data_IF_190452041362
#
_entry.id   IF_190452041362
#
_cell.length_a   1.000
_cell.length_b   1.000
_cell.length_c   1.000
_cell.angle_alpha   90.00
_cell.angle_beta   90.00
_cell.angle_gamma   90.00
#
_symmetry.space_group_name_H-M   'P 1'
#
loop_
_entity.id
_entity.type
_entity.pdbx_description
1 polymer ?
#
# COMPACT_ATOMS: atom_id res chain seq x y z
N UNK A 1 -58.36 60.00 -30.17
CA UNK A 1 -58.80 58.97 -29.84
C UNK A 1 -58.85 57.85 -30.61
N UNK A 2 -57.52 56.97 -30.26
CA UNK A 2 -57.07 55.93 -30.88
C UNK A 2 -57.32 54.67 -30.40
N UNK A 3 -57.63 54.07 -31.33
CA UNK A 3 -58.40 52.52 -30.41
C UNK A 3 -57.27 51.78 -31.22
N UNK A 4 -57.14 51.07 -29.86
CA UNK A 4 -55.89 50.12 -29.88
C UNK A 4 -56.32 49.04 -30.27
N UNK A 5 -55.84 48.15 -31.24
CA UNK A 5 -56.09 46.71 -31.91
C UNK A 5 -55.45 45.65 -30.63
N UNK A 6 -56.04 44.70 -30.32
CA UNK A 6 -55.51 43.10 -29.83
C UNK A 6 -55.37 42.28 -30.60
N UNK A 7 -54.22 42.28 -30.62
CA UNK A 7 -53.52 40.49 -31.54
C UNK A 7 -53.47 39.80 -30.53
N UNK A 8 -54.30 38.79 -31.05
CA UNK A 8 -54.36 37.73 -30.39
C UNK A 8 -53.36 36.75 -31.00
N UNK A 9 -52.31 36.67 -30.39
CA UNK A 9 -51.17 35.57 -30.63
C UNK A 9 -51.32 34.38 -30.17
N UNK A 10 -51.90 33.27 -31.04
CA UNK A 10 -51.90 31.63 -30.75
C UNK A 10 -50.58 31.38 -30.78
N UNK A 11 -50.27 31.01 -29.68
CA UNK A 11 -49.02 30.15 -29.15
C UNK A 11 -49.17 28.55 -29.39
N UNK A 12 -48.25 28.27 -30.60
CA UNK A 12 -48.17 26.94 -30.57
C UNK A 12 -47.83 25.89 -29.43
N UNK A 13 -48.53 24.89 -28.84
CA UNK A 13 -48.08 23.96 -27.71
C UNK A 13 -46.66 23.52 -28.54
N UNK A 14 -45.62 23.51 -28.22
CA UNK A 14 -44.69 22.69 -28.54
C UNK A 14 -44.85 21.26 -27.75
N UNK A 15 -45.03 20.22 -27.96
CA UNK A 15 -45.22 19.03 -27.07
C UNK A 15 -43.06 18.71 -27.46
N UNK A 16 -42.95 19.02 -25.58
CA UNK A 16 -41.60 18.55 -25.59
C UNK A 16 -41.99 16.78 -25.13
N UNK A 17 -41.70 16.91 -26.28
CA UNK A 17 -41.32 14.74 -26.03
C UNK A 17 -39.94 14.41 -25.06
N UNK A 18 -40.39 14.62 -23.84
CA UNK A 18 -39.25 14.14 -22.76
C UNK A 18 -38.32 12.88 -23.33
N UNK A 19 -37.19 12.96 -24.30
CA UNK A 19 -36.55 11.84 -24.28
C UNK A 19 -36.33 11.40 -22.91
N UNK A 20 -36.61 10.90 -22.26
CA UNK A 20 -36.31 9.95 -20.99
C UNK A 20 -34.60 9.53 -21.56
N UNK A 21 -33.67 10.10 -21.55
CA UNK A 21 -32.63 8.81 -21.83
C UNK A 21 -32.35 7.71 -20.51
N UNK A 22 -33.06 6.86 -20.87
CA UNK A 22 -33.10 5.17 -19.77
C UNK A 22 -31.91 5.72 -19.60
N UNK A 23 -31.34 5.95 -18.74
CA UNK A 23 -29.87 5.53 -17.66
C UNK A 23 -29.66 4.06 -18.19
N UNK A 24 -28.48 3.51 -18.09
CA UNK A 24 -28.16 2.24 -18.49
C UNK A 24 -28.93 1.33 -17.44
N UNK A 25 -29.80 0.22 -17.66
CA UNK A 25 -30.63 -1.00 -16.46
C UNK A 25 -29.03 -1.24 -15.61
N UNK A 26 -28.49 -1.68 -14.43
CA UNK A 26 -27.96 -2.29 -14.38
C UNK A 26 -28.93 -3.23 -13.04
N UNK A 27 -28.51 -4.29 -13.07
CA UNK A 27 -29.13 -5.36 -12.02
C UNK A 27 -28.68 -5.52 -10.72
N UNK A 28 -27.15 -5.47 -10.41
CA UNK A 28 -26.42 -5.14 -9.35
C UNK A 28 -25.90 -4.21 -9.08
N UNK A 29 -25.19 -3.21 -8.23
CA UNK A 29 -24.41 -2.15 -7.95
C UNK A 29 -23.24 -2.59 -6.87
N UNK A 30 -22.13 -2.42 -7.04
CA UNK A 30 -20.67 -2.36 -6.22
C UNK A 30 -20.17 -1.14 -5.71
N UNK A 31 -19.90 -0.88 -4.68
CA UNK A 31 -19.91 1.11 -5.05
C UNK A 31 -18.20 0.72 -4.13
N UNK A 32 -17.33 0.66 -4.22
CA UNK A 32 -15.83 0.18 -4.28
C UNK A 32 -15.12 1.93 -4.11
N UNK A 33 -14.38 2.01 -2.74
CA UNK A 33 -13.56 3.19 -2.51
C UNK A 33 -11.97 2.82 -2.11
N UNK A 34 -10.81 3.21 -3.25
CA UNK A 34 -8.80 2.79 -3.06
C UNK A 34 -8.77 4.28 -2.74
N UNK A 35 -7.58 4.14 -2.93
CA UNK A 35 -6.41 5.25 -3.14
C UNK A 35 -6.86 5.61 -4.90
N UNK A 36 -6.14 6.99 -5.04
CA UNK A 36 -5.50 6.93 -6.46
C UNK A 36 -4.76 6.24 -6.65
N UNK A 37 -4.43 6.31 -8.02
CA UNK A 37 -3.75 5.73 -8.88
C UNK A 37 -3.20 4.19 -8.32
N UNK A 38 -4.11 3.53 -7.87
CA UNK A 38 -3.93 2.20 -7.38
C UNK A 38 -4.70 0.80 -7.69
N UNK A 39 -5.26 0.67 -8.85
CA UNK A 39 -5.64 0.01 -9.81
C UNK A 39 -5.60 0.21 -11.34
N UNK A 40 -5.34 -1.06 -12.16
CA UNK A 40 -5.25 -0.55 -13.37
C UNK A 40 -6.21 0.16 -14.30
N UNK A 41 -6.37 1.52 -14.40
CA UNK A 41 -7.05 2.39 -15.44
C UNK A 41 -7.53 2.15 -16.87
N UNK A 42 -6.80 1.41 -17.41
CA UNK A 42 -6.59 0.73 -18.70
C UNK A 42 -5.87 1.69 -19.77
N UNK A 43 -5.14 2.51 -19.33
CA UNK A 43 -4.07 2.99 -20.06
C UNK A 43 -2.68 2.95 -19.95
N UNK A 44 -2.19 3.04 -20.72
CA UNK A 44 -0.39 2.71 -21.12
C UNK A 44 -0.03 4.27 -20.15
N UNK A 45 1.46 4.13 -20.22
CA UNK A 45 2.21 5.33 -19.82
C UNK A 45 1.90 6.61 -20.06
N UNK A 46 2.21 6.75 -21.43
CA UNK A 46 1.27 7.67 -22.17
C UNK A 46 -0.43 8.30 -21.88
N UNK A 47 -0.40 7.85 -20.65
CA UNK A 47 -2.29 7.99 -20.64
C UNK A 47 -3.21 7.46 -21.33
N UNK A 48 -3.38 6.91 -22.67
CA UNK A 48 -3.91 6.50 -23.52
C UNK A 48 -4.64 5.26 -23.66
N UNK A 49 -6.02 5.24 -23.74
CA UNK A 49 -7.04 4.00 -23.21
C UNK A 49 -6.09 3.04 -23.98
N UNK A 50 -5.69 1.38 -23.61
CA UNK A 50 -5.36 0.44 -24.88
C UNK A 50 -6.14 -0.40 -24.59
N UNK A 51 -6.61 -1.32 -22.85
CA UNK A 51 -6.81 -2.17 -22.30
C UNK A 51 -8.04 -1.73 -22.02
N UNK A 52 -8.91 -3.02 -21.38
CA UNK A 52 -10.16 -2.84 -20.55
C UNK A 52 -9.20 -2.69 -18.82
N UNK A 53 -9.96 -1.48 -18.02
CA UNK A 53 -9.73 -1.42 -17.02
C UNK A 53 -10.00 -2.70 -16.00
N UNK A 54 -9.17 -2.58 -14.78
CA UNK A 54 -9.48 -4.05 -13.66
C UNK A 54 -11.44 -3.84 -13.17
N UNK A 55 -11.45 -2.58 -13.38
CA UNK A 55 -13.19 -2.64 -13.41
C UNK A 55 -14.01 -3.28 -14.20
N UNK A 56 -13.10 -2.54 -15.47
CA UNK A 56 -14.35 -3.21 -16.69
C UNK A 56 -14.26 -5.04 -16.79
N UNK A 57 -12.66 -5.54 -16.80
CA UNK A 57 -12.80 -6.63 -16.88
C UNK A 57 -13.99 -6.95 -15.85
N UNK A 58 -13.97 -6.86 -14.55
CA UNK A 58 -15.02 -7.23 -13.47
C UNK A 58 -16.52 -7.28 -14.08
N UNK A 59 -16.81 -6.13 -14.17
CA UNK A 59 -18.30 -5.98 -15.02
C UNK A 59 -18.37 -6.97 -16.03
N UNK A 60 -17.56 -7.43 -16.98
CA UNK A 60 -17.63 -8.22 -18.05
C UNK A 60 -17.40 -9.97 -17.49
N UNK A 61 -16.45 -10.16 -16.32
CA UNK A 61 -16.49 -11.16 -15.83
C UNK A 61 -17.60 -11.82 -15.28
N UNK A 62 -18.64 -10.57 -14.41
CA UNK A 62 -19.70 -11.02 -13.72
C UNK A 62 -20.86 -11.39 -14.29
N UNK A 63 -21.01 -10.48 -15.64
CA UNK A 63 -21.83 -10.31 -16.56
C UNK A 63 -22.13 -12.09 -17.51
N UNK A 64 -20.57 -12.21 -17.64
CA UNK A 64 -20.62 -14.04 -17.94
C UNK A 64 -20.96 -14.90 -17.12
N UNK A 65 -20.23 -14.84 -15.99
CA UNK A 65 -20.60 -15.39 -15.10
C UNK A 65 -21.90 -15.97 -14.05
N UNK A 66 -22.88 -14.46 -14.14
CA UNK A 66 -24.11 -14.60 -13.82
C UNK A 66 -25.25 -14.23 -14.53
N UNK A 67 -25.28 -13.67 -15.60
CA UNK A 67 -26.07 -13.36 -16.50
C UNK A 67 -26.91 -12.13 -15.93
N UNK A 68 -25.76 -11.41 -15.39
CA UNK A 68 -26.51 -9.88 -14.76
C UNK A 68 -25.52 -8.83 -14.82
N UNK A 69 -25.96 -7.97 -15.72
CA UNK A 69 -25.26 -6.46 -15.40
C UNK A 69 -25.35 -5.81 -14.02
N UNK A 70 -23.99 -5.78 -13.78
CA UNK A 70 -23.03 -5.26 -12.88
C UNK A 70 -22.59 -3.98 -12.92
N UNK A 71 -22.78 -3.16 -12.12
CA UNK A 71 -22.10 -1.51 -12.53
C UNK A 71 -21.60 -0.98 -10.91
N UNK A 72 -19.60 -1.23 -11.37
CA UNK A 72 -18.96 -0.90 -10.04
C UNK A 72 -18.94 0.61 -10.45
N UNK A 73 -19.12 1.54 -9.11
CA UNK A 73 -18.89 2.72 -8.77
C UNK A 73 -17.45 3.04 -7.90
N UNK A 74 -16.51 2.98 -8.73
CA UNK A 74 -15.18 2.63 -8.41
C UNK A 74 -14.81 4.43 -8.00
N UNK A 75 -14.72 5.23 -6.84
CA UNK A 75 -13.99 6.08 -6.31
C UNK A 75 -12.49 6.00 -5.52
N UNK A 76 -12.57 7.40 -5.37
CA UNK A 76 -11.05 7.56 -4.50
C UNK A 76 -10.99 8.08 -3.12
N UNK A 77 -10.78 8.00 -2.29
CA UNK A 77 -10.03 8.90 -1.00
C UNK A 77 -8.75 8.95 -0.99
N UNK A 78 -8.86 10.31 -0.32
CA UNK A 78 -7.35 11.27 -0.08
C UNK A 78 -6.42 10.80 1.25
N UNK A 79 -7.18 10.29 2.29
CA UNK A 79 -6.53 9.58 3.18
C UNK A 79 -7.94 8.34 4.36
N UNK A 80 -6.90 7.42 4.68
CA UNK A 80 -7.99 6.60 5.21
C UNK A 80 -8.94 7.15 6.33
N UNK A 81 -8.05 8.55 6.80
CA UNK A 81 -8.91 9.53 7.65
C UNK A 81 -9.96 9.70 7.96
N UNK A 82 -10.34 10.70 6.29
CA UNK A 82 -11.34 11.27 5.89
C UNK A 82 -11.91 10.15 5.37
N UNK A 83 -11.56 8.93 4.73
CA UNK A 83 -12.82 8.07 4.13
C UNK A 83 -13.64 7.74 5.31
N UNK A 84 -12.35 7.34 6.70
CA UNK A 84 -13.54 6.56 7.71
C UNK A 84 -14.78 7.55 8.44
N UNK A 85 -13.72 8.90 8.62
CA UNK A 85 -14.83 10.06 9.02
C UNK A 85 -16.61 9.81 8.60
N UNK A 86 -15.63 9.85 7.01
CA UNK A 86 -17.56 9.98 6.13
C UNK A 86 -18.39 8.81 6.24
N UNK A 87 -17.44 7.41 6.83
CA UNK A 87 -18.19 6.30 6.94
C UNK A 87 -19.23 6.91 7.98
N UNK A 88 -18.52 6.75 9.11
CA UNK A 88 -18.81 7.20 10.69
C UNK A 88 -19.94 7.99 10.71
N UNK A 89 -19.76 8.80 10.12
CA UNK A 89 -20.80 10.21 9.74
C UNK A 89 -21.84 9.60 8.60
N UNK A 90 -22.26 8.71 7.77
CA UNK A 90 -23.00 7.92 7.09
C UNK A 90 -23.13 8.96 6.03
N UNK A 91 -21.97 9.53 5.42
CA UNK A 91 -22.01 10.54 4.18
C UNK A 91 -21.79 9.73 3.00
N UNK A 92 -21.12 8.35 3.46
CA UNK A 92 -20.81 7.19 2.43
C UNK A 92 -21.13 6.07 2.64
N UNK A 93 -21.58 5.39 1.65
CA UNK A 93 -21.73 4.03 1.97
C UNK A 93 -21.00 2.83 1.30
N UNK A 94 -19.59 2.90 1.38
CA UNK A 94 -19.25 1.87 0.22
C UNK A 94 -19.89 0.65 1.15
N UNK A 95 -19.15 -0.40 -0.27
CA UNK A 95 -19.55 -2.25 -0.10
C UNK A 95 -18.27 -2.55 -0.11
N UNK A 96 -16.85 -1.91 -0.33
CA UNK A 96 -15.63 -2.11 -0.45
C UNK A 96 -14.88 -0.64 -0.24
N UNK A 97 -13.90 -0.93 0.55
CA UNK A 97 -13.15 0.33 0.77
C UNK A 97 -11.55 -0.90 1.01
N UNK A 98 -10.25 -0.10 0.85
CA UNK A 98 -8.93 -0.43 0.66
C UNK A 98 -8.32 0.53 1.81
N UNK A 99 -8.06 0.64 2.77
CA UNK A 99 -7.49 1.56 3.58
C UNK A 99 -6.05 0.23 3.92
N UNK A 100 -5.03 1.08 4.70
CA UNK A 100 -4.04 0.51 5.74
C UNK A 100 -4.27 -0.05 7.09
N UNK A 101 -3.91 -1.07 7.06
CA UNK A 101 -3.55 -1.84 8.60
C UNK A 101 -4.18 -1.10 9.79
N UNK A 102 -3.47 -0.23 10.01
CA UNK A 102 -3.49 0.47 11.31
C UNK A 102 -5.42 1.04 11.04
N UNK A 103 -5.65 1.32 9.98
CA UNK A 103 -7.42 1.84 9.88
C UNK A 103 -8.15 0.49 9.78
N UNK A 104 -7.68 -0.29 9.55
CA UNK A 104 -8.51 -1.79 9.34
C UNK A 104 -8.65 -2.13 10.76
N UNK A 105 -6.94 -2.00 11.73
CA UNK A 105 -7.58 -2.81 12.61
C UNK A 105 -8.50 -1.49 14.00
N UNK A 106 -8.91 0.08 13.45
CA UNK A 106 -9.58 0.76 14.00
C UNK A 106 -10.89 0.60 13.79
N UNK A 107 -11.12 0.44 12.66
CA UNK A 107 -12.38 0.03 12.03
C UNK A 107 -13.04 -1.21 12.08
N UNK A 108 -12.20 -2.28 12.75
CA UNK A 108 -13.03 -3.32 13.42
C UNK A 108 -13.09 -3.21 14.47
N UNK A 109 -11.99 -3.07 15.79
CA UNK A 109 -12.21 -2.66 16.51
C UNK A 109 -13.10 -1.96 17.37
N UNK A 110 -14.42 -1.15 16.06
CA UNK A 110 -14.56 -0.52 16.69
C UNK A 110 -16.40 -0.80 16.05
N UNK A 111 -16.40 -2.08 15.22
CA UNK A 111 -16.80 -2.71 15.01
C UNK A 111 -17.90 -2.42 13.44
N UNK A 112 -17.58 -1.64 12.47
CA UNK A 112 -17.59 -1.07 11.55
C UNK A 112 -17.42 -1.86 10.56
N UNK A 113 -16.75 -2.83 10.95
CA UNK A 113 -16.57 -4.09 9.41
C UNK A 113 -17.29 -4.91 9.13
N UNK A 114 -17.58 -5.61 7.86
CA UNK A 114 -18.46 -6.87 8.24
C UNK A 114 -16.83 -7.81 8.07
N UNK A 115 -17.29 -9.13 8.73
CA UNK A 115 -16.37 -10.35 8.43
C UNK A 115 -16.16 -10.74 6.92
N UNK A 116 -15.40 -11.54 6.08
CA UNK A 116 -15.30 -11.95 4.88
C UNK A 116 -15.27 -13.60 5.65
N UNK A 117 -15.76 -14.15 4.30
CA UNK A 117 -16.22 -15.79 4.58
C UNK A 117 -14.51 -16.57 5.03
N UNK A 118 -13.82 -16.11 6.66
CA UNK A 118 -12.66 -16.81 6.84
C UNK A 118 -13.33 -17.81 7.86
N UNK A 119 -12.20 -18.65 7.76
CA UNK A 119 -12.34 -19.98 9.18
C UNK A 119 -11.28 -19.43 9.94
N UNK A 120 -11.04 -19.00 11.38
CA UNK A 120 -10.32 -18.85 12.15
C UNK A 120 -9.97 -20.09 12.97
N UNK A 121 -10.61 -21.42 12.89
CA UNK A 121 -10.07 -22.95 13.06
C UNK A 121 -8.64 -23.38 11.89
N UNK A 122 -9.53 -23.37 11.01
CA UNK A 122 -8.72 -23.69 9.80
C UNK A 122 -7.60 -22.81 9.28
N UNK A 123 -8.40 -21.70 9.47
CA UNK A 123 -7.01 -20.26 8.80
C UNK A 123 -6.97 -20.02 7.50
N UNK A 124 -8.51 -20.53 6.96
CA UNK A 124 -8.69 -20.31 5.19
C UNK A 124 -9.87 -19.66 5.12
N UNK A 125 -9.75 -18.95 3.82
CA UNK A 125 -10.91 -18.29 3.39
C UNK A 125 -11.67 -19.49 2.93
N UNK A 126 -13.05 -19.29 2.47
CA UNK A 126 -14.15 -19.74 1.86
C UNK A 126 -13.98 -19.73 0.47
N UNK A 127 -14.87 -21.12 -0.25
CA UNK A 127 -14.97 -20.79 -1.96
C UNK A 127 -15.06 -19.44 -2.33
N UNK A 128 -16.12 -18.41 -1.76
CA UNK A 128 -15.77 -17.28 -2.13
C UNK A 128 -14.61 -16.41 -2.77
N UNK A 129 -13.85 -16.35 -1.93
CA UNK A 129 -12.42 -15.86 -1.80
C UNK A 129 -10.97 -17.42 -2.22
N UNK A 130 -11.24 -17.89 -3.26
CA UNK A 130 -10.84 -19.24 -3.33
C UNK A 130 -8.90 -18.91 -4.15
N UNK A 131 -9.51 -17.81 -5.12
CA UNK A 131 -8.01 -17.23 -5.08
C UNK A 131 -7.18 -16.50 -4.48
N UNK A 132 -7.77 -16.21 -3.13
CA UNK A 132 -6.43 -15.68 -2.24
C UNK A 132 -6.63 -17.04 -1.75
N UNK A 133 -6.96 -17.58 -1.46
CA UNK A 133 -6.78 -19.17 -0.64
C UNK A 133 -5.68 -20.05 -1.18
N UNK A 134 -6.08 -19.55 -2.80
CA UNK A 134 -4.80 -20.66 -3.48
C UNK A 134 -3.36 -19.92 -3.57
N UNK A 135 -3.84 -18.58 -3.90
CA UNK A 135 -2.58 -18.05 -4.04
C UNK A 135 -2.12 -16.62 -3.49
N UNK A 136 -2.58 -16.47 -2.25
CA UNK A 136 -1.84 -15.77 -1.24
C UNK A 136 -0.72 -16.02 -0.85
N UNK A 137 0.05 -15.20 -1.01
CA UNK A 137 1.77 -15.74 -0.52
C UNK A 137 1.85 -16.22 0.68
N UNK A 138 2.52 -17.27 1.15
CA UNK A 138 2.45 -18.02 2.49
C UNK A 138 3.08 -16.97 3.59
N UNK A 139 4.01 -16.04 3.64
CA UNK A 139 4.32 -15.36 4.20
C UNK A 139 3.77 -13.58 4.90
N UNK A 140 2.64 -13.37 3.93
CA UNK A 140 1.48 -12.40 4.25
C UNK A 140 0.52 -13.03 4.96
N UNK A 141 -0.01 -14.29 4.47
CA UNK A 141 -1.47 -14.92 5.10
C UNK A 141 -0.46 -15.18 6.74
N UNK A 142 0.57 -15.77 6.76
CA UNK A 142 1.19 -16.19 8.42
C UNK A 142 1.65 -14.60 8.87
N UNK A 143 2.04 -13.86 8.60
CA UNK A 143 1.94 -12.61 9.03
C UNK A 143 0.37 -11.68 9.36
N UNK A 144 -0.58 -12.12 8.49
CA UNK A 144 -1.82 -11.29 9.30
C UNK A 144 -2.11 -11.94 9.73
N UNK A 145 -2.57 -13.29 9.39
CA UNK A 145 -2.81 -14.65 10.53
C UNK A 145 -2.31 -14.57 12.22
N UNK A 146 -1.19 -13.72 12.54
CA UNK A 146 -0.68 -13.66 13.81
C UNK A 146 -0.98 -12.23 14.58
N UNK A 147 -1.86 -11.33 13.77
CA UNK A 147 -1.90 -10.21 14.17
C UNK A 147 -3.69 -10.27 14.96
N UNK A 148 -4.20 -10.36 16.23
CA UNK A 148 -5.02 -10.61 16.72
C UNK A 148 -5.75 -9.29 17.11
N UNK A 149 -6.75 -8.86 16.96
CA UNK A 149 -7.86 -7.42 16.72
C UNK A 149 -8.50 -8.11 18.35
N UNK A 150 -9.05 -6.67 18.69
CA UNK A 150 -9.68 -7.02 20.10
C UNK A 150 -10.74 -7.66 20.20
N UNK A 151 -11.24 -8.21 19.44
CA UNK A 151 -12.40 -9.48 19.28
C UNK A 151 -11.93 -10.78 19.57
N UNK A 152 -10.51 -11.15 19.20
CA UNK A 152 -9.25 -12.02 19.03
C UNK A 152 -9.82 -12.63 17.99
N UNK A 153 -10.14 -12.12 16.97
CA UNK A 153 -10.26 -12.70 15.81
C UNK A 153 -8.70 -12.42 14.99
N UNK A 154 -8.73 -13.32 13.94
CA UNK A 154 -7.32 -12.96 12.96
C UNK A 154 -7.68 -11.29 12.06
N UNK A 155 -7.01 -10.69 11.66
CA UNK A 155 -6.79 -9.81 10.84
C UNK A 155 -7.09 -9.77 9.57
N UNK A 156 -7.05 -11.23 9.15
CA UNK A 156 -7.94 -12.02 7.65
C UNK A 156 -9.33 -12.07 8.23
N UNK A 157 -10.33 -12.31 9.49
CA UNK A 157 -11.49 -12.43 9.23
C UNK A 157 -12.08 -10.84 8.65
N UNK A 158 -11.13 -10.05 8.34
CA UNK A 158 -12.07 -8.51 8.47
C UNK A 158 -11.35 -7.63 7.09
N UNK A 159 -10.02 -8.69 6.39
CA UNK A 159 -9.51 -7.76 5.62
C UNK A 159 -9.02 -9.10 4.48
N UNK A 160 -9.15 -8.86 3.44
CA UNK A 160 -7.85 -9.47 2.11
C UNK A 160 -6.57 -8.77 1.79
N UNK A 161 -5.60 -9.24 1.81
CA UNK A 161 -4.54 -8.24 1.53
C UNK A 161 -4.56 -8.28 0.27
N UNK A 162 -4.29 -6.50 -0.86
CA UNK A 162 -3.99 -5.89 -1.85
C UNK A 162 -2.58 -5.51 -2.16
N UNK A 163 -2.28 -4.65 -1.54
CA UNK A 163 -0.88 -4.45 -1.75
C UNK A 163 0.13 -4.50 -0.37
N UNK A 164 1.49 -4.22 0.00
CA UNK A 164 2.12 -4.86 0.74
C UNK A 164 3.75 -3.52 0.25
N UNK A 165 4.28 -3.37 1.23
CA UNK A 165 5.71 -3.18 1.30
C UNK A 165 5.95 -2.50 2.63
N UNK A 166 7.47 -1.84 2.37
CA UNK A 166 8.01 -1.26 3.52
C UNK A 166 8.22 0.52 3.74
N UNK A 167 9.14 0.70 4.46
CA UNK A 167 9.36 1.81 4.35
C UNK A 167 10.79 1.86 4.89
N UNK A 168 11.76 2.87 3.75
CA UNK A 168 12.91 3.00 4.01
C UNK A 168 13.58 4.50 3.56
N UNK A 169 15.25 4.18 2.63
CA UNK A 169 15.22 5.79 2.16
C UNK A 169 15.65 5.40 0.55
N UNK A 170 14.86 6.05 -0.67
CA UNK A 170 15.19 6.45 -1.62
C UNK A 170 16.71 7.22 -1.19
N UNK A 171 17.60 7.57 -2.04
CA UNK A 171 18.95 8.09 -2.01
C UNK A 171 19.51 8.01 -3.61
N UNK A 172 20.20 9.21 -3.39
CA UNK A 172 21.38 9.16 -4.47
C UNK A 172 23.38 8.71 -4.07
N UNK A 173 22.98 7.63 -4.69
CA UNK A 173 24.56 6.97 -4.22
C UNK A 173 25.09 7.79 -4.28
N UNK A 174 25.52 8.87 -5.77
CA UNK A 174 26.65 9.92 -5.40
C UNK A 174 26.99 10.42 -4.98
N UNK A 175 25.85 11.13 -3.87
CA UNK A 175 25.84 11.82 -2.45
C UNK A 175 26.51 11.03 -1.31
N UNK A 176 25.44 9.99 -1.10
CA UNK A 176 25.28 9.16 0.16
C UNK A 176 25.78 8.10 -0.35
N UNK A 177 26.94 7.02 0.65
CA UNK A 177 26.82 5.98 0.56
C UNK A 177 25.77 5.00 1.55
N UNK A 178 25.40 3.28 1.08
CA UNK A 178 24.23 2.79 1.87
C UNK A 178 24.30 2.70 3.14
N UNK A 179 26.19 2.43 3.04
CA UNK A 179 26.15 2.72 4.69
C UNK A 179 25.87 3.89 5.68
N UNK A 180 25.58 4.86 4.93
CA UNK A 180 25.69 6.36 5.92
C UNK A 180 23.96 6.59 5.80
N UNK A 181 23.04 5.82 5.19
CA UNK A 181 21.58 5.64 4.84
C UNK A 181 20.65 4.77 5.56
N UNK A 182 21.81 3.80 5.55
CA UNK A 182 21.23 2.29 5.38
C UNK A 182 21.34 2.19 7.37
N UNK A 183 20.56 3.52 7.78
CA UNK A 183 19.93 3.15 9.55
C UNK A 183 19.36 5.06 9.44
N UNK A 184 18.50 4.69 10.40
CA UNK A 184 17.34 5.60 11.31
C UNK A 184 18.71 6.74 11.81
N UNK A 185 19.81 6.30 11.89
CA UNK A 185 20.43 7.77 12.61
C UNK A 185 21.10 8.38 11.61
N UNK A 186 20.65 8.21 10.69
CA UNK A 186 21.02 9.28 9.52
C UNK A 186 20.37 10.55 9.54
N UNK A 187 18.67 10.67 10.39
CA UNK A 187 18.08 11.93 10.47
C UNK A 187 18.70 12.49 11.93
N UNK A 188 19.25 12.17 12.54
CA UNK A 188 20.26 13.02 12.96
C UNK A 188 22.02 12.89 13.49
N UNK A 189 22.04 12.73 11.79
CA UNK A 189 23.69 12.94 11.54
C UNK A 189 23.96 14.84 11.73
N UNK A 190 24.71 14.78 12.64
CA UNK A 190 25.30 16.57 12.61
C UNK A 190 26.18 16.67 11.39
N UNK A 191 26.71 15.87 10.88
CA UNK A 191 27.52 16.07 9.87
C UNK A 191 26.83 17.00 8.71
N UNK A 192 27.71 18.00 8.25
CA UNK A 192 27.42 19.51 7.52
C UNK A 192 26.71 18.53 6.08
N UNK A 193 27.52 17.41 5.79
CA UNK A 193 26.51 16.62 4.48
C UNK A 193 25.24 16.20 4.54
N UNK A 194 25.02 16.20 5.57
CA UNK A 194 23.23 15.61 5.70
C UNK A 194 22.32 17.06 6.17
N UNK A 195 23.04 18.25 6.17
CA UNK A 195 22.54 19.31 6.45
C UNK A 195 21.65 19.88 5.33
N UNK A 196 20.20 19.59 6.20
CA UNK A 196 19.22 19.70 5.15
C UNK A 196 18.92 18.84 3.58
N UNK A 197 19.47 17.64 3.91
CA UNK A 197 19.56 16.84 2.28
C UNK A 197 18.68 15.78 2.98
N UNK A 198 17.47 15.72 3.64
CA UNK A 198 16.77 14.48 3.70
C UNK A 198 15.69 15.61 3.83
N UNK A 199 14.41 14.29 3.33
CA UNK A 199 12.76 14.58 3.59
C UNK A 199 12.33 13.62 4.35
N UNK A 200 11.13 14.01 5.32
CA UNK A 200 10.57 12.99 6.08
C UNK A 200 9.02 12.86 5.52
N UNK A 201 8.00 11.99 5.81
CA UNK A 201 6.85 11.99 5.47
C UNK A 201 6.23 13.14 6.15
N UNK A 202 5.13 13.62 5.40
CA UNK A 202 3.88 14.39 6.67
C UNK A 202 2.86 13.74 6.92
N UNK A 203 3.08 12.81 7.82
CA UNK A 203 2.46 11.84 8.62
C UNK A 203 3.08 11.32 9.85
N UNK A 204 2.26 11.59 10.41
CA UNK A 204 2.50 11.15 12.29
C UNK A 204 2.99 10.38 12.24
N UNK A 205 2.26 9.23 11.58
CA UNK A 205 2.31 7.68 11.35
C UNK A 205 3.85 7.11 11.12
N UNK A 206 4.27 7.45 9.93
CA UNK A 206 5.87 7.07 9.12
C UNK A 206 6.80 8.00 9.70
N UNK A 207 6.46 9.06 10.48
CA UNK A 207 7.58 10.00 10.78
C UNK A 207 8.13 9.55 12.20
N UNK A 208 6.88 9.17 12.70
CA UNK A 208 6.52 8.53 14.33
C UNK A 208 7.61 7.49 14.31
N UNK A 209 7.38 6.42 13.79
CA UNK A 209 7.90 5.30 13.84
C UNK A 209 9.76 5.47 13.32
N UNK A 210 10.22 6.42 12.65
CA UNK A 210 11.25 6.70 12.59
C UNK A 210 12.29 7.37 14.04
N UNK A 211 11.27 8.21 14.44
CA UNK A 211 11.73 8.43 15.73
C UNK A 211 11.94 7.49 16.67
N UNK A 212 10.93 6.52 16.69
CA UNK A 212 10.93 5.44 17.88
C UNK A 212 11.91 4.86 18.02
N UNK A 213 12.74 4.26 16.47
CA UNK A 213 13.70 3.33 16.90
C UNK A 213 15.05 4.34 16.76
N UNK A 214 15.29 5.70 16.96
CA UNK A 214 16.19 6.59 17.19
C UNK A 214 16.32 6.54 19.21
N UNK A 215 14.99 6.74 19.61
CA UNK A 215 15.06 6.92 21.15
C UNK A 215 14.77 5.77 21.93
N UNK A 216 14.47 5.05 21.00
CA UNK A 216 14.44 3.72 21.95
C UNK A 216 15.73 2.65 21.53
N UNK A 217 17.13 3.28 21.05
CA UNK A 217 17.80 2.65 19.97
C UNK A 217 18.56 1.52 21.20
N UNK A 218 19.23 1.82 22.40
CA UNK A 218 19.93 1.37 23.16
C UNK A 218 19.24 -0.16 23.45
N UNK A 219 17.79 0.19 23.78
CA UNK A 219 16.52 -0.79 24.19
C UNK A 219 16.48 -1.87 22.61
N UNK A 220 16.49 -1.33 21.32
CA UNK A 220 16.35 -2.62 20.23
C UNK A 220 17.87 -3.13 20.57
N UNK A 221 18.68 -2.16 20.11
CA UNK A 221 20.14 -3.47 20.43
C UNK A 221 20.24 -4.53 21.06
N UNK A 222 19.69 -3.96 22.37
CA UNK A 222 19.79 -4.86 23.25
C UNK A 222 18.54 -6.67 23.02
N UNK A 223 17.80 -6.39 22.11
CA UNK A 223 17.24 -7.55 21.77
C UNK A 223 18.06 -8.36 21.22
N UNK A 224 17.19 -9.92 21.51
CA UNK A 224 18.22 -11.18 20.88
C UNK A 224 17.36 -11.32 19.55
N UNK A 225 18.21 -10.92 18.99
CA UNK A 225 17.71 -11.55 17.06
C UNK A 225 17.47 -12.71 17.00
N UNK A 226 17.34 -13.96 17.65
CA UNK A 226 17.61 -15.00 17.90
C UNK A 226 16.38 -15.54 18.36
N UNK A 227 15.78 -14.74 19.40
CA UNK A 227 14.62 -15.55 20.40
C UNK A 227 13.31 -15.14 18.84
N UNK A 228 12.73 -16.80 19.03
CA UNK A 228 11.50 -16.88 18.28
C UNK A 228 10.38 -15.40 18.70
N UNK A 229 10.55 -14.44 19.71
CA UNK A 229 9.40 -13.33 19.92
C UNK A 229 10.00 -12.01 19.82
N UNK A 230 11.46 -12.41 19.17
CA UNK A 230 12.38 -11.09 19.04
C UNK A 230 11.46 -10.13 17.88
N UNK A 231 10.18 -10.61 16.87
CA UNK A 231 9.47 -9.59 16.03
C UNK A 231 8.40 -9.03 17.05
N UNK A 232 7.90 -10.13 18.09
CA UNK A 232 6.71 -9.64 18.79
C UNK A 232 7.35 -8.09 20.17
N UNK A 233 8.69 -8.39 21.20
CA UNK A 233 9.63 -7.61 21.47
C UNK A 233 9.68 -6.51 20.49
N UNK A 234 10.39 -6.04 19.49
CA UNK A 234 10.44 -5.30 18.98
C UNK A 234 9.21 -4.53 18.39
N UNK A 235 8.02 -4.80 18.20
CA UNK A 235 6.58 -4.60 17.42
C UNK A 235 6.45 -3.72 18.81
N UNK A 236 6.19 -4.16 20.38
CA UNK A 236 6.21 -3.61 21.65
C UNK A 236 6.54 -2.56 21.31
N UNK A 237 7.94 -2.34 21.28
CA UNK A 237 8.67 -1.14 21.22
C UNK A 237 8.02 -0.31 20.10
N UNK A 238 8.24 -0.89 19.05
CA UNK A 238 7.85 0.01 17.80
C UNK A 238 6.63 0.76 17.51
N UNK A 239 5.49 0.27 18.20
CA UNK A 239 4.42 0.99 18.65
C UNK A 239 3.91 1.54 20.55
N UNK A 240 4.72 2.07 20.69
CA UNK A 240 4.99 2.88 22.12
C UNK A 240 4.16 4.02 21.80
N UNK A 241 3.27 4.55 22.80
CA UNK A 241 2.67 5.83 22.36
C UNK A 241 2.20 6.30 23.83
N UNK A 242 2.63 6.08 24.67
CA UNK A 242 2.76 6.52 26.10
C UNK A 242 3.36 8.47 26.01
N UNK A 243 2.58 8.97 26.98
CA UNK A 243 3.11 10.14 27.03
C UNK A 243 4.69 10.42 27.44
N UNK A 244 5.45 9.87 28.17
CA UNK A 244 6.90 9.63 27.50
C UNK A 244 7.37 9.57 27.12
N UNK A 245 6.94 8.65 25.92
CA UNK A 245 7.17 8.32 24.10
C UNK A 245 7.18 9.66 24.06
N UNK A 246 6.07 10.11 23.81
CA UNK A 246 5.39 10.99 23.11
C UNK A 246 6.47 12.59 23.34
N UNK A 247 6.47 12.77 24.12
CA UNK A 247 7.84 13.51 24.63
C UNK A 247 8.95 13.83 23.91
N UNK A 248 9.70 12.39 23.97
CA UNK A 248 10.83 11.80 23.30
C UNK A 248 10.36 11.50 22.05
N UNK A 249 9.80 11.50 21.38
CA UNK A 249 9.84 11.25 19.47
C UNK A 249 9.03 13.02 19.29
N UNK A 250 8.96 14.03 20.18
CA UNK A 250 8.39 15.24 19.14
C UNK A 250 10.04 16.01 19.63
N UNK A 251 10.52 15.61 20.53
CA UNK A 251 12.27 16.00 20.67
C UNK A 251 12.88 15.76 19.89
N UNK A 252 13.14 14.48 19.51
CA UNK A 252 13.87 13.78 18.20
C UNK A 252 13.32 14.15 17.05
N UNK A 253 12.37 14.63 16.76
CA UNK A 253 11.50 15.39 15.03
C UNK A 253 11.92 16.24 15.03
N UNK A 254 11.69 17.16 16.22
CA UNK A 254 12.25 18.41 16.14
C UNK A 254 13.63 18.84 15.66
N UNK A 255 13.94 18.34 16.08
CA UNK A 255 15.94 18.29 15.85
C UNK A 255 16.21 17.97 15.09
N UNK A 256 15.78 16.56 13.98
CA UNK A 256 15.45 16.35 12.62
C UNK A 256 15.16 17.48 11.99
N UNK A 257 14.14 17.78 11.93
CA UNK A 257 13.66 19.12 11.09
C UNK A 257 14.43 20.51 11.46
N UNK A 258 14.87 20.65 12.33
CA UNK A 258 16.26 21.64 12.55
C UNK A 258 17.67 21.11 11.81
N UNK A 259 18.19 20.15 11.47
CA UNK A 259 18.93 19.96 11.52
C UNK A 259 19.16 19.14 9.89
N UNK A 260 19.01 18.35 9.83
CA UNK A 260 19.21 16.95 8.26
C UNK A 260 17.76 16.99 7.65
N UNK A 261 16.20 17.25 8.00
CA UNK A 261 15.24 17.51 7.24
C UNK A 261 15.46 18.70 6.09
N UNK A 262 15.13 18.19 5.09
CA UNK A 262 14.63 19.85 4.45
C UNK A 262 13.30 20.30 4.41
N UNK A 263 12.11 19.01 4.40
CA UNK A 263 11.22 19.14 4.23
C UNK A 263 9.99 18.26 4.85
N UNK A 264 9.10 18.25 5.37
CA UNK A 264 7.85 17.36 5.36
C UNK A 264 6.91 17.26 4.21
N UNK A 265 7.16 16.36 3.65
CA UNK A 265 6.60 15.71 2.32
C UNK A 265 5.11 14.60 1.86
N UNK A 266 4.14 13.98 1.58
CA UNK A 266 3.55 13.38 1.23
C UNK A 266 3.50 12.01 0.04
N UNK A 267 3.45 12.80 -1.11
CA UNK A 267 3.64 12.15 -2.38
C UNK A 267 4.82 12.52 -3.26
N UNK A 268 5.50 13.98 -3.18
CA UNK A 268 5.45 14.95 -4.01
C UNK A 268 7.20 14.15 -3.68
N UNK A 269 7.75 13.64 -2.82
CA UNK A 269 8.93 13.40 -2.27
C UNK A 269 9.61 12.45 -3.56
N UNK A 270 8.71 11.64 -4.17
CA UNK A 270 9.48 10.71 -5.00
C UNK A 270 9.53 11.64 -6.40
N UNK A 271 9.32 12.75 -6.31
CA UNK A 271 9.69 13.51 -7.54
C UNK A 271 10.40 14.61 -7.19
N UNK A 272 10.50 15.14 -6.05
CA UNK A 272 11.89 16.02 -5.55
C UNK A 272 12.94 15.33 -5.57
N UNK A 273 13.18 14.05 -5.36
CA UNK A 273 14.48 13.27 -4.94
C UNK A 273 15.24 13.59 -6.61
N UNK A 274 14.34 12.94 -7.23
CA UNK A 274 14.40 12.86 -8.97
C UNK A 274 14.99 13.87 -9.52
N UNK A 275 14.59 15.38 -8.85
CA UNK A 275 14.77 17.09 -8.99
C UNK A 275 16.12 17.22 -8.42
N UNK A 276 16.66 16.45 -7.37
CA UNK A 276 17.77 16.78 -7.10
C UNK A 276 17.32 17.98 -5.63
N UNK A 277 16.32 18.18 -5.26
CA UNK A 277 15.74 18.70 -3.88
C UNK A 277 16.73 19.03 -2.95
N UNK A 278 16.75 17.14 -2.88
CA UNK A 278 17.45 17.01 -1.56
C UNK A 278 18.15 15.20 -2.15
N UNK A 279 19.03 15.00 -1.46
CA UNK A 279 19.66 13.61 -1.66
C UNK A 279 18.96 12.01 -0.85
N UNK A 280 18.50 12.11 0.12
CA UNK A 280 17.69 10.92 0.30
C UNK A 280 15.65 11.24 0.79
N UNK A 281 15.12 10.83 0.60
CA UNK A 281 13.85 10.89 1.15
C UNK A 281 13.00 9.46 1.26
N UNK A 282 12.38 9.74 2.98
CA UNK A 282 11.86 8.94 3.64
C UNK A 282 10.56 8.44 2.65
N UNK A 283 10.76 7.29 2.07
CA UNK A 283 9.79 6.28 0.74
C UNK A 283 8.91 5.73 1.19
N UNK A 284 7.72 5.01 0.80
CA UNK A 284 7.48 3.74 0.88
C UNK A 284 8.02 3.04 -0.50
N UNK A 285 8.51 1.81 -0.30
CA UNK A 285 9.29 1.37 -1.56
C UNK A 285 8.35 0.99 -2.96
N UNK A 286 6.61 1.19 -2.95
CA UNK A 286 6.55 1.45 -4.13
C UNK A 286 6.62 2.98 -5.33
N UNK A 287 7.15 3.92 -3.89
CA UNK A 287 7.35 5.70 -4.40
C UNK A 287 8.84 5.64 -4.67
N UNK A 288 9.08 4.74 -4.30
CA UNK A 288 11.15 4.30 -4.56
C UNK A 288 11.00 3.72 -5.95
N UNK A 289 10.17 2.37 -5.89
CA UNK A 289 10.69 1.72 -7.41
C UNK A 289 10.56 3.08 -8.11
N UNK A 290 8.89 3.85 -8.21
CA UNK A 290 8.63 4.95 -8.98
C UNK A 290 9.55 5.89 -9.16
N UNK A 291 10.66 6.37 -7.99
CA UNK A 291 11.40 7.51 -8.00
C UNK A 291 12.87 6.89 -9.07
N UNK A 292 13.06 5.41 -8.85
CA UNK A 292 14.61 4.96 -9.29
C UNK A 292 14.01 4.91 -10.92
N UNK A 293 13.01 4.19 -11.25
CA UNK A 293 12.67 4.43 -12.79
C UNK A 293 12.50 5.90 -13.52
N UNK A 294 12.12 6.83 -12.58
CA UNK A 294 11.49 8.04 -12.97
C UNK A 294 13.21 8.80 -13.20
N UNK A 295 13.88 8.62 -12.36
CA UNK A 295 15.52 8.93 -12.02
C UNK A 295 15.94 7.86 -13.65
N UNK A 296 16.05 6.84 -13.96
CA UNK A 296 16.87 5.80 -14.86
C UNK A 296 16.42 7.03 -16.32
N UNK A 297 15.37 7.18 -16.03
CA UNK A 297 14.60 7.50 -17.85
C UNK A 297 14.99 8.89 -18.10
N UNK A 298 15.75 9.62 -17.00
CA UNK A 298 16.84 11.22 -16.72
C UNK A 298 17.77 11.06 -16.93
N UNK A 299 18.52 9.69 -17.08
CA UNK A 299 19.65 9.50 -17.11
C UNK A 299 20.45 9.44 -15.37
N UNK A 300 19.93 9.40 -14.24
CA UNK A 300 20.21 9.49 -13.18
C UNK A 300 19.88 8.04 -12.39
N UNK A 301 20.65 7.72 -11.05
CA UNK A 301 20.51 6.54 -10.48
C UNK A 301 20.08 6.98 -8.89
N UNK A 302 18.89 6.12 -8.81
CA UNK A 302 18.79 6.21 -7.38
C UNK A 302 18.87 4.88 -6.93
N UNK A 303 19.31 4.72 -5.35
CA UNK A 303 19.18 3.71 -4.49
C UNK A 303 18.05 3.71 -3.40
N UNK A 304 17.43 2.14 -2.76
CA UNK A 304 16.37 2.33 -1.94
C UNK A 304 17.48 1.43 -0.78
N UNK A 305 17.11 1.60 0.21
CA UNK A 305 17.89 1.32 1.49
C UNK A 305 16.86 1.29 2.67
N UNK A 306 16.63 0.08 3.35
CA UNK A 306 15.98 -0.65 4.60
C UNK A 306 17.01 -0.15 5.54
N UNK A 307 16.62 0.40 6.71
CA UNK A 307 17.69 0.48 7.89
C UNK A 307 17.86 -0.58 8.65
N UNK A 308 18.90 -0.94 9.28
CA UNK A 308 19.11 -2.33 9.55
C UNK A 308 18.82 -2.48 10.96
N UNK A 309 18.42 -1.11 11.82
CA UNK A 309 17.35 -1.54 12.62
C UNK A 309 16.36 -2.36 12.45
N UNK A 310 15.71 -2.57 11.47
CA UNK A 310 14.40 -2.57 11.27
C UNK A 310 13.45 -1.53 10.52
N UNK A 311 12.47 -1.77 10.30
CA UNK A 311 11.26 -0.66 9.89
C UNK A 311 10.08 -1.09 9.95
N UNK A 312 9.10 -0.40 9.11
CA UNK A 312 7.60 -0.10 9.01
C UNK A 312 7.50 -1.27 7.41
N UNK A 313 6.62 -2.88 8.11
CA UNK A 313 5.79 -3.25 7.13
C UNK A 313 4.34 -2.83 7.14
N UNK A 314 3.82 -2.17 5.95
CA UNK A 314 2.65 -2.24 6.14
C UNK A 314 2.04 -2.71 5.01
N UNK A 315 0.59 -2.92 5.42
CA UNK A 315 -0.38 -3.59 4.34
C UNK A 315 -1.32 -2.93 4.13
N UNK A 316 -1.91 -2.82 2.66
CA UNK A 316 -3.25 -2.02 2.14
C UNK A 316 -4.32 -3.74 1.93
N UNK A 317 -5.14 -3.73 2.43
CA UNK A 317 -6.58 -4.63 2.09
C UNK A 317 -7.97 -4.44 2.26
N UNK A 318 -8.36 -5.02 1.06
CA UNK A 318 -9.97 -5.11 0.90
C UNK A 318 -10.88 -5.23 2.37
N UNK A 319 -11.71 -4.03 2.87
CA UNK A 319 -12.46 -4.34 3.70
C UNK A 319 -13.63 -3.64 3.66
N UNK A 320 -14.57 -4.93 3.94
CA UNK A 320 -16.55 -4.56 3.60
C UNK A 320 -16.82 -3.70 4.91
N UNK A 321 -16.80 -2.53 4.69
CA UNK A 321 -18.12 -1.54 5.69
C UNK A 321 -19.09 -2.16 6.57
N UNK A 322 -20.12 -2.11 7.26
CA UNK A 322 -21.24 -2.90 7.83
C UNK A 322 -21.71 -2.45 7.19
N UNK A 323 -22.80 -3.74 6.43
CA UNK A 323 -24.07 -3.39 5.53
C UNK A 323 -23.89 -3.27 3.94
N UNK A 324 -22.24 -3.64 3.54
CA UNK A 324 -21.52 -4.12 2.51
C UNK A 324 -22.86 -5.14 1.87
N UNK A 325 -22.98 -5.19 0.12
CA UNK A 325 -23.46 -6.71 -0.59
C UNK A 325 -22.12 -7.12 -0.66
N UNK A 326 -22.22 -7.89 0.65
CA UNK A 326 -21.18 -8.94 0.56
C UNK A 326 -20.81 -10.44 -0.80
N UNK A 327 -22.02 -10.48 -0.91
CA UNK A 327 -21.45 -11.72 -2.06
C UNK A 327 -20.86 -10.91 -3.46
N UNK A 328 -21.06 -10.20 -3.24
CA UNK A 328 -21.11 -9.46 -4.85
C UNK A 328 -19.04 -8.36 -4.31
N UNK A 329 -18.74 -8.24 -3.26
CA UNK A 329 -17.77 -7.84 -2.69
C UNK A 329 -16.90 -9.06 -2.73
N UNK A 330 -17.20 -9.98 -1.95
CA UNK A 330 -16.47 -11.35 -2.10
C UNK A 330 -16.17 -11.43 -3.54
N UNK A 331 -16.86 -11.65 -4.24
CA UNK A 331 -16.56 -11.85 -6.01
C UNK A 331 -15.58 -11.17 -7.17
N UNK A 332 -15.41 -9.48 -5.80
CA UNK A 332 -14.57 -8.63 -6.32
C UNK A 332 -13.45 -8.74 -5.90
N UNK A 333 -13.46 -9.11 -4.62
CA UNK A 333 -12.18 -9.42 -4.40
C UNK A 333 -11.52 -10.57 -4.47
N UNK A 334 -12.37 -11.95 -4.68
CA UNK A 334 -11.63 -13.03 -5.40
C UNK A 334 -11.17 -12.69 -6.77
N UNK A 335 -11.87 -12.00 -7.39
CA UNK A 335 -11.01 -11.84 -9.15
C UNK A 335 -10.15 -11.00 -9.00
N UNK A 336 -10.14 -10.42 -8.27
CA UNK A 336 -8.65 -9.17 -8.13
C UNK A 336 -7.26 -9.85 -7.77
N UNK A 337 -7.96 -11.15 -6.76
CA UNK A 337 -6.95 -11.84 -6.02
C UNK A 337 -6.28 -13.01 -7.07
N UNK A 338 -6.92 -12.83 -8.53
CA UNK A 338 -6.22 -14.09 -9.71
C UNK A 338 -4.73 -13.85 -9.80
N UNK A 339 -4.21 -14.75 -10.40
CA UNK A 339 -2.66 -13.76 -10.66
C UNK A 339 -2.58 -13.05 -11.33
N UNK A 340 -3.11 -13.36 -12.37
CA UNK A 340 -3.38 -12.63 -13.94
C UNK A 340 -3.48 -11.09 -13.97
N UNK A 341 -4.65 -10.85 -13.18
CA UNK A 341 -5.33 -9.44 -12.40
C UNK A 341 -4.44 -8.98 -11.26
N UNK A 342 -3.55 -9.53 -10.49
CA UNK A 342 -2.70 -9.29 -9.85
C UNK A 342 -1.65 -8.87 -10.14
N UNK A 343 -1.05 -9.56 -11.45
CA UNK A 343 0.04 -9.45 -12.24
C UNK A 343 0.09 -8.07 -12.93
N UNK A 344 -1.33 -7.75 -13.19
CA UNK A 344 -2.12 -6.69 -14.29
C UNK A 344 -1.85 -5.47 -13.76
N UNK A 345 -2.47 -5.20 -11.95
CA UNK A 345 -2.42 -4.36 -11.15
C UNK A 345 -1.30 -4.39 -10.48
N UNK A 346 -0.58 -4.95 -10.50
CA UNK A 346 1.03 -5.31 -9.98
C UNK A 346 1.79 -4.31 -10.65
N UNK A 347 2.08 -3.99 -12.05
CA UNK A 347 2.65 -3.94 -13.34
C UNK A 347 1.98 -2.32 -13.13
N UNK A 348 0.99 -2.16 -13.57
CA UNK A 348 0.55 -0.94 -13.50
C UNK A 348 0.94 0.04 -12.35
N UNK A 349 0.63 -0.73 -10.54
CA UNK A 349 0.87 0.56 -9.81
C UNK A 349 2.39 0.64 -9.30
N UNK A 350 3.16 -0.46 -9.51
CA UNK A 350 4.23 -0.26 -8.79
C UNK A 350 4.89 -1.15 -7.41
N UNK A 351 3.33 -1.26 -7.00
CA UNK A 351 3.64 -1.98 -5.38
C UNK A 351 3.31 -3.61 -5.55
N UNK A 352 4.27 -4.15 -4.45
CA UNK A 352 3.90 -5.51 -4.56
C UNK A 352 2.98 -6.24 -4.14
N UNK A 353 2.67 -7.38 -5.02
CA UNK A 353 1.42 -7.76 -4.30
C UNK A 353 1.23 -9.12 -3.54
N UNK A 354 0.38 -9.16 -2.68
CA UNK A 354 0.19 -10.60 -1.64
C UNK A 354 0.27 -11.99 -2.38
N UNK A 355 -0.11 -11.73 -3.68
CA UNK A 355 -0.72 -12.77 -4.54
C UNK A 355 0.62 -13.38 -5.56
N UNK A 356 0.82 -14.75 -5.00
CA UNK A 356 1.51 -15.70 -5.88
C UNK A 356 1.35 -16.56 -7.36
N UNK A 357 2.07 -17.65 -7.70
CA UNK A 357 1.54 -18.25 -9.10
C UNK A 357 2.65 -18.15 -10.00
N UNK A 358 2.13 -18.48 -11.09
CA UNK A 358 3.16 -18.92 -12.58
C UNK A 358 3.11 -17.16 -12.81
N UNK A 359 2.09 -16.85 -13.05
CA UNK A 359 1.82 -15.65 -13.73
C UNK A 359 2.63 -14.05 -13.23
N UNK A 360 2.20 -14.25 -11.68
CA UNK A 360 3.26 -13.50 -11.04
C UNK A 360 4.79 -14.04 -10.79
N UNK A 361 5.11 -15.29 -10.61
CA UNK A 361 6.51 -15.53 -11.04
C UNK A 361 7.25 -15.03 -12.31
N UNK A 362 6.51 -15.36 -13.47
CA UNK A 362 7.14 -15.02 -14.87
C UNK A 362 7.26 -13.51 -14.81
N UNK A 363 6.13 -12.76 -13.98
CA UNK A 363 6.73 -11.56 -13.91
C UNK A 363 7.51 -11.33 -13.35
N UNK A 364 8.27 -11.56 -12.01
CA UNK A 364 9.36 -11.15 -11.79
C UNK A 364 10.43 -11.24 -12.14
N UNK A 365 10.17 -12.35 -12.83
CA UNK A 365 11.75 -12.86 -13.68
C UNK A 365 11.75 -11.98 -15.13
N UNK A 366 11.04 -11.63 -15.98
CA UNK A 366 10.91 -10.45 -16.54
C UNK A 366 11.43 -8.72 -16.06
N UNK A 367 11.22 -8.78 -15.20
CA UNK A 367 11.67 -7.44 -14.46
C UNK A 367 12.91 -7.58 -13.80
N UNK A 368 13.23 -8.79 -13.45
CA UNK A 368 14.38 -8.54 -12.27
C UNK A 368 15.63 -10.05 -12.36
N UNK A 369 15.06 -11.05 -13.45
CA UNK A 369 16.26 -12.28 -13.93
C UNK A 369 17.55 -11.22 -14.82
N UNK A 370 18.86 -11.60 -14.24
CA UNK A 370 20.03 -11.73 -15.13
C UNK A 370 19.80 -12.52 -16.53
N UNK A 371 20.31 -11.76 -17.45
CA UNK A 371 20.59 -12.09 -18.83
C UNK A 371 21.23 -13.28 -18.98
N UNK A 372 21.16 -14.37 -20.14
CA UNK A 372 22.00 -15.15 -19.69
C UNK A 372 23.90 -15.11 -19.93
N UNK A 373 24.07 -13.90 -20.43
CA UNK A 373 25.56 -13.13 -20.67
C UNK A 373 25.64 -12.69 -19.53
N UNK A 374 25.08 -12.25 -18.50
CA UNK A 374 25.60 -11.63 -17.31
C UNK A 374 25.78 -12.80 -16.40
N UNK A 375 27.37 -12.48 -15.99
CA UNK A 375 28.18 -13.17 -14.83
C UNK A 375 28.34 -12.57 -13.87
N UNK A 376 28.06 -11.30 -13.42
CA UNK A 376 28.42 -10.71 -11.68
C UNK A 376 26.73 -10.64 -11.15
N UNK A 377 26.36 -12.32 -11.01
CA UNK A 377 25.02 -12.00 -10.63
C UNK A 377 24.88 -12.86 -8.88
N UNK A 378 23.93 -12.80 -8.24
CA UNK A 378 23.65 -13.34 -7.04
C UNK A 378 22.74 -13.48 -6.89
N UNK A 379 21.99 -14.97 -6.44
CA UNK A 379 20.94 -15.52 -6.11
C UNK A 379 20.43 -15.39 -5.20
N UNK A 380 18.90 -15.24 -4.77
CA UNK A 380 17.76 -14.84 -4.02
C UNK A 380 17.06 -16.11 -3.93
N UNK A 381 16.75 -16.43 -2.90
CA UNK A 381 15.43 -17.43 -2.32
C UNK A 381 14.29 -16.74 -2.11
N UNK A 382 13.63 -16.55 -2.75
CA UNK A 382 11.98 -16.16 -2.60
C UNK A 382 11.01 -17.17 -2.23
N UNK A 383 11.43 -18.37 -2.01
CA UNK A 383 10.79 -19.74 -1.42
C UNK A 383 9.83 -19.32 -0.24
N UNK A 384 10.23 -18.48 1.03
CA UNK A 384 9.61 -18.14 1.86
C UNK A 384 8.21 -16.83 1.64
N UNK A 385 7.77 -16.38 0.39
CA UNK A 385 7.05 -15.47 -0.14
C UNK A 385 6.08 -16.13 -0.97
N UNK A 386 6.80 -16.81 -2.17
CA UNK A 386 6.08 -17.52 -2.80
C UNK A 386 5.87 -19.11 -3.11
N UNK A 387 6.33 -19.46 -1.93
CA UNK A 387 6.26 -21.03 -1.74
C UNK A 387 7.12 -21.96 -2.81
N UNK A 388 6.95 -22.62 -3.56
CA UNK A 388 7.34 -23.41 -4.42
C UNK A 388 6.69 -23.57 -5.52
N UNK A 389 7.70 -23.37 -6.79
CA UNK A 389 7.35 -22.81 -7.91
C UNK A 389 7.49 -24.02 -9.30
N UNK A 390 6.91 -23.98 -10.11
CA UNK A 390 7.09 -25.17 -10.89
C UNK A 390 8.14 -25.09 -11.91
N UNK A 391 9.27 -26.11 -12.47
CA UNK A 391 10.44 -25.49 -13.35
C UNK A 391 9.50 -25.63 -14.88
N UNK A 392 10.71 -25.73 -16.07
CA UNK A 392 10.40 -25.91 -17.33
C UNK A 392 9.41 -27.38 -17.10
N UNK A 393 10.22 -28.22 -17.01
CA UNK A 393 9.90 -29.71 -16.13
C UNK A 393 8.40 -30.04 -15.43
N UNK A 394 7.59 -29.36 -15.00
CA UNK A 394 6.88 -29.29 -13.84
C UNK A 394 7.06 -29.67 -13.03
N UNK A 395 8.19 -29.84 -12.39
CA UNK A 395 9.05 -30.57 -11.48
C UNK A 395 8.50 -28.73 -10.04
N UNK A 396 8.34 -28.89 -8.52
CA UNK A 396 7.93 -28.43 -7.81
C UNK A 396 9.44 -27.90 -7.22
N UNK A 397 10.45 -27.01 -7.58
CA UNK A 397 11.20 -26.33 -7.01
C UNK A 397 11.36 -24.88 -5.94
N UNK A 398 12.33 -24.97 -5.75
CA UNK A 398 12.46 -23.32 -4.47
C UNK A 398 12.16 -22.37 -5.56
N UNK A 399 11.40 -21.57 -5.08
CA UNK A 399 11.41 -20.12 -6.12
C UNK A 399 12.65 -19.25 -5.74
N UNK A 400 13.86 -19.77 -6.73
CA UNK A 400 14.78 -19.06 -6.35
C UNK A 400 15.46 -18.08 -7.89
N UNK A 401 15.86 -16.81 -8.03
CA UNK A 401 16.29 -15.99 -8.73
C UNK A 401 17.67 -15.62 -8.50
N UNK A 402 18.26 -15.79 -10.21
CA UNK A 402 19.68 -14.82 -10.29
C UNK A 402 19.53 -13.40 -10.78
N UNK A 403 20.16 -12.59 -10.26
CA UNK A 403 20.08 -10.65 -9.80
C UNK A 403 21.01 -10.58 -10.43
N UNK A 404 21.46 -9.29 -11.36
CA UNK A 404 22.52 -8.69 -11.59
C UNK A 404 23.26 -8.24 -10.08
N UNK A 405 24.20 -8.20 -9.48
CA UNK A 405 24.84 -7.70 -8.68
C UNK A 405 24.69 -5.88 -8.54
N UNK A 406 24.47 -5.08 -9.94
CA UNK A 406 24.02 -4.04 -10.30
C UNK A 406 22.54 -3.73 -9.61
N UNK A 407 22.35 -4.62 -9.30
CA UNK A 407 20.59 -4.02 -8.68
C UNK A 407 20.59 -4.31 -6.92
N UNK A 408 21.36 -4.19 -6.68
CA UNK A 408 21.33 -4.81 -4.92
C UNK A 408 21.21 -3.05 -4.48
N UNK A 409 20.29 -2.84 -3.73
CA UNK A 409 19.54 -1.71 -2.98
C UNK A 409 18.66 -1.07 -4.15
N UNK A 410 17.84 -1.71 -5.14
CA UNK A 410 17.38 -1.19 -6.04
C UNK A 410 16.03 -1.57 -5.90
N UNK A 411 15.29 -1.28 -7.06
CA UNK A 411 13.79 -2.19 -7.06
C UNK A 411 13.73 -3.24 -6.70
N UNK A 412 14.71 -4.15 -7.00
CA UNK A 412 14.22 -5.36 -6.24
C UNK A 412 14.27 -5.90 -5.12
N UNK A 413 15.20 -5.02 -4.16
CA UNK A 413 15.10 -4.96 -2.93
C UNK A 413 14.13 -4.48 -2.06
N UNK A 414 13.54 -3.08 -2.83
CA UNK A 414 12.57 -2.74 -2.35
C UNK A 414 11.11 -3.25 -2.23
N UNK A 415 10.68 -4.40 -3.34
CA UNK A 415 9.72 -5.01 -4.00
C UNK A 415 9.36 -6.41 -3.01
N UNK A 416 10.93 -7.18 -2.70
CA UNK A 416 11.34 -8.30 -2.15
C UNK A 416 12.63 -8.24 -1.28
N UNK A 417 12.26 -7.80 0.06
CA UNK A 417 13.30 -7.60 0.82
C UNK A 417 13.48 -9.05 1.60
N UNK A 418 14.35 -9.65 1.67
CA UNK A 418 15.17 -10.97 2.23
C UNK A 418 14.01 -11.31 3.62
N UNK A 419 14.05 -12.31 4.00
CA UNK A 419 13.42 -12.80 5.07
C UNK A 419 13.77 -12.43 6.53
N UNK A 420 15.19 -12.12 6.36
CA UNK A 420 15.93 -12.06 7.61
C UNK A 420 15.66 -10.13 7.65
N UNK A 421 15.16 -9.50 6.70
CA UNK A 421 15.31 -8.22 6.88
C UNK A 421 13.84 -7.77 7.63
N UNK A 422 12.90 -8.83 6.81
CA UNK A 422 11.46 -8.61 7.71
C UNK A 422 11.14 -9.34 8.28
N UNK A 423 11.56 -10.13 9.07
CA UNK A 423 11.90 -10.27 10.53
C UNK A 423 12.50 -8.99 11.84
N UNK A 424 12.76 -8.05 11.07
CA UNK A 424 13.01 -6.73 11.70
C UNK A 424 12.14 -5.69 11.18
N UNK A 425 10.80 -5.79 10.41
CA UNK A 425 9.58 -5.03 10.10
C UNK A 425 8.45 -5.14 11.03
N UNK A 426 7.94 -4.43 11.51
CA UNK A 426 6.84 -4.27 12.40
C UNK A 426 5.62 -3.47 11.66
N UNK A 427 4.38 -4.08 12.05
CA UNK A 427 3.15 -3.78 11.82
C UNK A 427 2.98 -2.64 12.44
N UNK A 428 2.30 -1.19 12.02
CA UNK A 428 1.65 -0.11 12.81
C UNK A 428 0.27 -0.96 13.55
N UNK A 429 0.61 0.31 14.97
CA UNK A 429 -1.20 -0.75 15.44
C UNK A 429 -1.51 1.31 15.66
N UNK A 430 -3.07 0.70 15.67
CA UNK A 430 -4.09 1.95 15.61
C UNK A 430 -3.66 2.81 17.27
N UNK A 431 -3.63 4.17 17.37
CA UNK A 431 -2.95 4.75 18.62
C UNK A 431 -4.25 4.83 19.81
N UNK A 432 -6.02 4.07 19.16
CA UNK A 432 -6.22 4.55 19.98
C UNK A 432 -6.86 5.42 20.34
N UNK A 433 -7.71 5.83 21.88
CA UNK A 433 -7.81 6.72 22.23
C UNK A 433 -6.48 7.96 22.53
N UNK A 434 -5.22 7.46 22.20
CA UNK A 434 -4.28 8.59 21.88
C UNK A 434 -4.29 9.03 20.81
N UNK A 435 -4.96 8.88 19.85
CA UNK A 435 -4.32 9.57 18.50
C UNK A 435 -4.73 11.01 18.55
N UNK A 436 -5.58 11.71 18.91
CA UNK A 436 -5.43 13.08 19.29
C UNK A 436 -3.91 13.50 20.20
N UNK A 437 -3.36 12.53 20.87
CA UNK A 437 -2.38 12.99 21.45
C UNK A 437 -1.57 13.38 20.59
N UNK A 438 -1.33 12.33 19.78
CA UNK A 438 -0.24 11.82 18.72
C UNK A 438 -0.48 13.00 17.46
N UNK A 439 -1.51 13.78 17.03
CA UNK A 439 -2.11 14.48 16.21
C UNK A 439 -1.56 15.97 16.54
N UNK A 440 -1.84 15.95 17.80
CA UNK A 440 -1.37 17.74 18.52
C UNK A 440 0.35 17.38 18.86
N UNK A 441 1.03 16.58 19.41
CA UNK A 441 2.30 16.37 18.99
C UNK A 441 3.07 16.67 17.85
N UNK A 442 2.09 15.89 16.80
CA UNK A 442 3.10 16.28 15.28
C UNK A 442 2.32 17.39 15.02
N UNK A 443 1.73 18.61 15.20
CA UNK A 443 1.23 19.46 14.85
C UNK A 443 2.51 20.25 15.60
N UNK A 444 2.86 20.24 16.91
CA UNK A 444 3.83 21.18 17.31
C UNK A 444 5.03 20.86 16.80
N UNK A 445 5.62 19.14 16.02
CA UNK A 445 6.96 19.18 15.79
C UNK A 445 6.87 20.05 14.28
N UNK A 446 5.65 20.18 13.21
CA UNK A 446 5.67 21.16 12.74
C UNK A 446 5.21 22.65 12.58
N UNK A 447 5.58 23.57 13.69
CA UNK A 447 5.53 24.77 14.30
C UNK A 447 6.51 25.33 14.67
#
# INVERSE_FOLDING_TARGET
MKTRKLLLLAIPALFMSSLSACAPSYDVKLVVYNWADYIYDGRDEDGRATQKSTVKLFEEYYKEKYDKVLKVQYRTFSTPEIMYGQIKNKRIKPDLICPSDYMIQKMANEGMLEKFSYNEQTKEYGESLQNFADYGSPFIRDRFASVKLQDGNSFLSYSVPYFWGTMGFTYDPDYFTAEEIGTWEALWNKGTKFSKQLSLKDSMRDSYVTAIFHVYKDEIAALDETAEDYNAQLTAIFNRHDQQTLNLVEAALKEASRTTVNTFEVDEGKNEIVKGTYHANLAWSGDAIYAMDSAEESGKRLNYALPVEGSNVWFDGWCMPKGAQKDVAEEFVNFISSPEIAALNMDYVGYTSPIVGDEMWELVNDWYAADEEETDTYEVDLTFFFGQVEDEDGNLVNATIEIPTSERGRQFDAQYPTEEVLKKCCMMEDFGDDTEKVQEMWLRVKS
#
